data_IF_247864527706
#
_entry.id   IF_247864527706
#
_cell.length_a   1.000
_cell.length_b   1.000
_cell.length_c   1.000
_cell.angle_alpha   90.00
_cell.angle_beta   90.00
_cell.angle_gamma   90.00
#
_symmetry.space_group_name_H-M   'P 1'
#
loop_
_entity.id
_entity.type
_entity.pdbx_description
1 polymer ?
#
# COMPACT_ATOMS: atom_id res chain seq x y z
N UNK A 1 3.11 6.25 2.51
CA UNK A 1 2.64 7.62 1.88
C UNK A 1 2.14 7.78 0.45
N UNK A 2 1.39 8.24 0.04
CA UNK A 2 0.48 7.84 -0.94
C UNK A 2 0.67 9.00 -2.10
N UNK A 3 1.14 9.07 -3.10
CA UNK A 3 1.52 10.71 -4.07
C UNK A 3 -0.36 10.57 -4.90
N UNK A 4 -0.23 11.71 -4.19
CA UNK A 4 -1.54 12.37 -4.50
C UNK A 4 -0.86 13.43 -5.43
N UNK A 5 -1.30 13.75 -6.55
CA UNK A 5 -0.84 14.76 -7.48
C UNK A 5 -2.42 16.01 -7.34
N UNK A 6 -1.94 17.19 -8.12
CA UNK A 6 -2.98 18.26 -7.75
C UNK A 6 -3.88 17.26 -8.99
N UNK A 7 -5.29 17.98 -9.16
CA UNK A 7 -6.01 17.69 -10.51
C UNK A 7 -5.60 18.25 -11.47
N UNK A 8 -6.57 17.61 -12.77
CA UNK A 8 -5.87 18.13 -14.09
C UNK A 8 -7.11 19.81 -13.91
N UNK A 9 -6.65 20.42 -15.21
CA UNK A 9 -7.30 21.76 -14.96
C UNK A 9 -9.00 21.43 -15.20
N UNK A 10 -9.05 20.56 -16.49
CA UNK A 10 -10.75 19.90 -16.47
C UNK A 10 -11.70 19.55 -14.85
N UNK A 11 -10.45 18.34 -14.19
CA UNK A 11 -11.30 17.77 -13.25
C UNK A 11 -11.67 19.04 -11.82
N UNK A 12 -10.14 20.16 -12.26
CA UNK A 12 -10.84 21.27 -11.31
C UNK A 12 -11.58 22.03 -11.20
N UNK A 13 -11.89 22.40 -12.46
CA UNK A 13 -12.82 23.09 -13.42
C UNK A 13 -14.49 22.43 -12.89
N UNK A 14 -14.60 21.16 -13.02
CA UNK A 14 -15.70 20.30 -12.45
C UNK A 14 -15.31 20.45 -10.87
N UNK A 15 -14.62 20.29 -10.53
CA UNK A 15 -14.66 20.21 -8.31
C UNK A 15 -15.90 21.85 -8.18
N UNK A 16 -14.50 22.98 -8.71
CA UNK A 16 -15.23 24.07 -9.03
C UNK A 16 -16.41 24.27 -9.19
N UNK A 17 -17.36 24.04 -10.16
CA UNK A 17 -18.54 23.92 -10.74
C UNK A 17 -19.58 22.77 -9.66
N UNK A 18 -19.20 22.20 -9.33
CA UNK A 18 -19.97 21.22 -8.45
C UNK A 18 -20.19 21.39 -6.92
N UNK A 19 -18.92 22.40 -6.88
CA UNK A 19 -18.91 22.83 -5.06
C UNK A 19 -19.03 24.62 -4.83
N UNK A 20 -18.78 25.04 -5.92
CA UNK A 20 -18.54 26.52 -6.11
C UNK A 20 -19.94 27.45 -5.71
N UNK A 21 -21.15 26.74 -6.11
CA UNK A 21 -22.19 27.11 -4.80
C UNK A 21 -22.66 26.92 -4.02
N UNK A 22 -22.24 26.00 -3.43
CA UNK A 22 -22.87 25.54 -2.01
C UNK A 22 -22.10 25.62 -0.75
N UNK A 23 -22.84 26.66 -0.14
CA UNK A 23 -22.68 26.71 1.17
C UNK A 23 -22.87 25.43 2.04
N UNK A 24 -21.73 24.89 3.12
CA UNK A 24 -21.93 24.63 4.14
C UNK A 24 -21.48 22.96 3.67
N UNK A 25 -21.53 21.93 4.95
CA UNK A 25 -20.74 20.58 4.63
C UNK A 25 -21.82 19.95 3.76
N UNK A 26 -21.06 19.12 2.78
CA UNK A 26 -22.10 18.34 2.18
C UNK A 26 -22.28 17.03 3.17
N UNK A 27 -23.65 16.56 3.26
CA UNK A 27 -23.69 15.36 3.63
C UNK A 27 -23.87 14.30 2.67
N UNK A 28 -23.39 12.86 2.85
CA UNK A 28 -23.34 12.07 2.03
C UNK A 28 -24.55 12.12 1.20
N UNK A 29 -26.06 11.97 1.95
CA UNK A 29 -27.31 12.08 1.24
C UNK A 29 -27.66 13.40 0.11
N UNK A 30 -26.87 14.42 0.24
CA UNK A 30 -27.00 15.30 -0.76
C UNK A 30 -25.94 15.08 -1.76
N UNK A 31 -25.35 13.85 -1.88
CA UNK A 31 -24.55 13.71 -2.99
C UNK A 31 -25.16 11.90 -3.54
N UNK A 32 -26.31 11.68 -2.99
CA UNK A 32 -26.99 10.56 -3.75
C UNK A 32 -26.14 9.41 -3.36
N UNK A 33 -25.39 9.46 -2.21
CA UNK A 33 -24.92 7.85 -1.40
C UNK A 33 -25.54 7.72 -0.42
N UNK A 34 -25.73 6.25 -0.40
CA UNK A 34 -26.82 5.79 0.51
C UNK A 34 -25.29 4.76 1.09
N UNK A 35 -25.63 4.16 2.46
CA UNK A 35 -24.79 3.49 3.59
C UNK A 35 -24.88 2.00 2.58
N UNK A 36 -24.06 1.50 2.40
CA UNK A 36 -24.09 -0.08 1.99
C UNK A 36 -23.70 -1.01 3.07
N UNK A 37 -23.06 -0.30 4.32
CA UNK A 37 -22.01 -1.28 5.66
C UNK A 37 -22.66 -0.21 6.63
N UNK A 38 -22.45 -0.85 7.93
CA UNK A 38 -22.33 -0.40 9.51
C UNK A 38 -21.68 -0.97 9.55
N UNK A 39 -21.13 -0.47 11.29
CA UNK A 39 -19.82 -1.12 12.32
C UNK A 39 -20.14 -2.13 12.13
N UNK A 40 -20.78 -3.10 12.33
CA UNK A 40 -21.27 -4.96 12.04
C UNK A 40 -20.84 -5.41 10.98
N UNK A 41 -21.02 -4.45 9.85
CA UNK A 41 -20.51 -5.22 8.91
C UNK A 41 -19.23 -4.84 8.67
N UNK A 42 -18.88 -3.84 8.80
CA UNK A 42 -17.28 -3.85 8.70
C UNK A 42 -16.23 -4.23 9.76
N UNK A 43 -16.81 -4.24 11.03
CA UNK A 43 -15.92 -5.51 11.91
C UNK A 43 -16.41 -6.92 11.58
N UNK A 44 -17.43 -7.15 10.70
CA UNK A 44 -17.11 -8.98 10.14
C UNK A 44 -16.35 -8.79 8.55
N UNK A 45 -16.23 -7.77 8.19
CA UNK A 45 -15.27 -7.83 7.18
C UNK A 45 -13.63 -7.32 6.99
N UNK A 46 -13.27 -7.00 8.13
CA UNK A 46 -12.33 -7.38 9.18
C UNK A 46 -11.53 -8.67 9.99
N UNK A 47 -12.95 -9.05 10.12
CA UNK A 47 -12.72 -10.40 10.29
C UNK A 47 -12.23 -11.23 9.28
N UNK A 48 -12.94 -11.08 8.12
CA UNK A 48 -12.95 -12.07 7.04
C UNK A 48 -11.56 -11.39 6.82
N UNK A 49 -11.05 -10.97 6.35
CA UNK A 49 -9.52 -10.23 5.84
C UNK A 49 -8.43 -10.94 6.83
N UNK A 50 -9.21 -11.44 8.48
CA UNK A 50 -8.11 -11.99 9.40
C UNK A 50 -8.05 -13.44 9.02
N UNK A 51 -9.28 -14.28 8.05
CA UNK A 51 -9.07 -15.66 7.75
C UNK A 51 -8.07 -16.30 6.84
N UNK A 52 -8.12 -15.43 5.56
CA UNK A 52 -7.27 -15.38 4.56
C UNK A 52 -5.89 -16.14 4.72
N UNK A 53 -5.84 -17.18 3.96
CA UNK A 53 -4.32 -17.87 4.47
C UNK A 53 -3.39 -17.27 3.92
N UNK A 54 -2.27 -17.01 4.79
CA UNK A 54 -0.76 -16.17 4.53
C UNK A 54 -0.39 -17.91 4.89
N UNK A 55 0.50 -18.11 3.46
CA UNK A 55 1.57 -19.57 3.97
C UNK A 55 2.68 -19.23 4.10
N UNK A 56 3.04 -19.83 4.63
CA UNK A 56 5.01 -19.65 5.41
C UNK A 56 5.99 -19.07 4.50
N UNK A 57 5.69 -19.75 3.03
CA UNK A 57 6.30 -19.43 1.52
C UNK A 57 6.68 -18.35 1.54
N UNK A 58 5.33 -17.76 2.08
CA UNK A 58 4.65 -15.86 1.35
C UNK A 58 5.06 -15.05 3.06
N UNK A 59 5.14 -15.68 3.95
CA UNK A 59 5.87 -15.12 4.95
C UNK A 59 7.23 -15.26 4.79
N UNK A 60 7.85 -15.99 4.86
CA UNK A 60 9.31 -16.14 4.18
C UNK A 60 9.81 -15.04 3.38
N UNK A 61 8.90 -14.79 2.20
CA UNK A 61 9.39 -14.25 1.22
C UNK A 61 8.75 -12.65 1.62
N UNK A 62 8.13 -11.98 2.56
CA UNK A 62 8.20 -10.73 3.05
C UNK A 62 8.55 -10.66 3.81
N UNK A 63 9.39 -11.27 4.88
CA UNK A 63 10.66 -11.20 5.24
C UNK A 63 12.52 -10.99 5.10
N UNK A 64 12.48 -11.50 3.69
CA UNK A 64 13.44 -11.90 3.02
C UNK A 64 13.58 -10.78 2.31
N UNK A 65 12.26 -10.15 1.74
CA UNK A 65 12.46 -8.41 0.75
C UNK A 65 12.33 -7.51 1.96
N UNK A 66 11.88 -7.70 3.37
CA UNK A 66 12.50 -6.41 4.02
C UNK A 66 13.76 -6.23 4.53
N UNK A 67 14.62 -7.79 4.63
CA UNK A 67 15.58 -7.78 4.97
C UNK A 67 16.56 -7.13 4.12
N UNK A 68 16.12 -7.74 3.08
CA UNK A 68 16.67 -6.66 1.88
C UNK A 68 17.10 -5.41 2.33
N UNK A 69 16.16 -4.90 2.62
CA UNK A 69 16.01 -3.12 2.94
C UNK A 69 16.87 -2.62 3.56
N UNK A 70 17.59 -3.70 4.58
CA UNK A 70 18.41 -3.44 5.57
C UNK A 70 20.26 -3.82 5.34
N UNK A 71 20.01 -4.96 3.83
CA UNK A 71 21.27 -5.02 3.64
C UNK A 71 22.19 -3.89 2.11
N UNK A 72 20.73 -3.57 1.94
CA UNK A 72 21.38 -2.33 0.68
C UNK A 72 22.10 -1.81 1.08
N UNK A 73 23.46 -1.36 0.47
CA UNK A 73 24.08 -0.15 0.71
C UNK A 73 23.71 1.15 0.19
N UNK A 74 22.37 1.28 -0.64
CA UNK A 74 21.69 2.57 -1.26
C UNK A 74 20.75 3.10 0.07
N UNK A 75 20.75 2.38 1.12
CA UNK A 75 20.05 2.69 2.40
C UNK A 75 20.72 3.15 3.49
N UNK A 76 20.84 4.21 4.33
CA UNK A 76 21.17 4.69 5.42
C UNK A 76 20.80 3.97 6.34
N UNK A 77 19.13 3.06 6.28
CA UNK A 77 17.94 2.31 7.19
C UNK A 77 17.17 1.81 6.09
N UNK A 78 16.86 0.52 6.20
CA UNK A 78 15.99 -0.10 5.86
C UNK A 78 14.60 -0.43 6.45
N UNK A 79 14.00 -0.93 6.64
CA UNK A 79 12.76 -1.19 7.01
C UNK A 79 12.45 -2.12 8.20
N UNK A 80 11.41 -1.77 9.55
CA UNK A 80 11.66 -2.69 9.95
C UNK A 80 10.77 -3.66 10.31
N UNK A 81 10.65 -5.06 11.31
CA UNK A 81 10.10 -6.02 11.30
C UNK A 81 8.27 -5.36 11.40
N UNK A 82 8.21 -3.94 11.90
CA UNK A 82 6.74 -3.48 11.94
C UNK A 82 6.24 -3.39 10.20
N UNK A 83 7.08 -3.00 9.45
CA UNK A 83 6.97 -3.29 7.92
C UNK A 83 6.24 -4.31 7.24
N UNK A 84 7.08 -5.45 7.43
CA UNK A 84 6.63 -6.81 7.44
C UNK A 84 5.08 -7.54 7.53
N UNK A 85 4.82 -7.14 9.16
CA UNK A 85 3.78 -7.51 9.44
C UNK A 85 2.43 -6.34 9.21
N UNK A 86 2.71 -5.19 8.42
CA UNK A 86 1.88 -4.22 7.54
C UNK A 86 1.71 -4.94 6.29
N UNK A 87 3.12 -4.67 5.44
CA UNK A 87 2.82 -5.56 4.23
C UNK A 87 1.67 -7.07 4.33
N UNK A 88 1.96 -8.44 5.09
CA UNK A 88 1.42 -9.15 4.98
C UNK A 88 -0.04 -9.16 5.65
N UNK A 89 -1.05 -8.21 6.07
CA UNK A 89 -1.65 -7.34 6.42
C UNK A 89 -2.72 -6.96 5.61
N UNK A 90 -2.02 -6.07 4.59
CA UNK A 90 -2.33 -5.66 3.53
C UNK A 90 -2.57 -6.59 2.43
N UNK A 91 -1.75 -7.51 2.24
CA UNK A 91 -1.68 -8.34 0.92
C UNK A 91 -3.08 -9.34 1.35
N UNK A 92 -3.33 -9.80 2.86
CA UNK A 92 -4.83 -10.48 3.24
C UNK A 92 -6.07 -9.60 2.90
N UNK A 93 -5.87 -8.28 2.71
CA UNK A 93 -6.62 -7.53 2.71
C UNK A 93 -6.98 -7.51 0.82
N UNK A 94 -5.79 -7.53 0.15
CA UNK A 94 -5.65 -7.35 -1.16
C UNK A 94 -6.57 -8.59 -1.61
N UNK A 95 -5.86 -9.91 -0.70
CA UNK A 95 -6.39 -10.91 -1.55
C UNK A 95 -8.17 -11.10 -1.11
N UNK A 96 -8.64 -10.54 -0.26
CA UNK A 96 -9.63 -10.81 -0.02
C UNK A 96 -11.02 -9.96 -0.78
N UNK A 97 -10.10 -8.66 -0.89
CA UNK A 97 -10.48 -8.02 -2.46
C UNK A 97 -11.33 -8.32 -3.54
N UNK A 98 -10.37 -8.89 -3.39
CA UNK A 98 -10.20 -9.75 -5.24
C UNK A 98 -10.87 -11.19 -4.78
N UNK A 99 -11.79 -11.50 -4.02
CA UNK A 99 -12.28 -13.34 -3.78
C UNK A 99 -11.91 -14.04 -2.88
N UNK A 100 -10.14 -13.91 -3.01
CA UNK A 100 -9.20 -15.26 -2.78
C UNK A 100 -9.16 -15.57 -1.21
N UNK A 101 -8.89 -16.67 -0.74
CA UNK A 101 -9.19 -17.41 0.34
C UNK A 101 -7.86 -17.26 0.98
N UNK A 102 -6.69 -17.24 0.04
CA UNK A 102 -5.17 -17.08 0.55
C UNK A 102 -4.72 -15.73 -0.63
N UNK A 103 -3.12 -15.78 0.00
CA UNK A 103 -2.18 -14.36 -0.35
C UNK A 103 -1.18 -15.40 -1.27
N UNK A 104 -1.03 -14.46 -2.69
CA UNK A 104 0.31 -14.83 -3.58
C UNK A 104 1.26 -14.18 -3.30
N UNK A 105 2.15 -14.01 -3.92
CA UNK A 105 3.40 -13.27 -3.79
C UNK A 105 2.96 -12.20 -4.52
N UNK A 106 2.47 -11.80 -5.42
CA UNK A 106 2.09 -10.54 -6.46
C UNK A 106 1.46 -9.75 -5.56
N UNK A 107 0.27 -9.82 -4.48
CA UNK A 107 -0.33 -8.98 -3.74
C UNK A 107 1.21 -8.44 -2.79
N UNK A 108 2.06 -9.17 -2.49
CA UNK A 108 3.17 -8.34 -1.59
C UNK A 108 3.79 -7.37 -2.72
N UNK A 109 4.07 -7.93 -3.91
CA UNK A 109 4.96 -7.28 -5.03
C UNK A 109 4.17 -5.85 -5.25
N UNK A 110 3.00 -5.90 -5.66
CA UNK A 110 2.13 -4.69 -5.64
C UNK A 110 2.06 -3.68 -4.69
N UNK A 111 2.01 -4.33 -3.36
CA UNK A 111 1.70 -3.30 -1.95
C UNK A 111 3.24 -2.72 -1.75
N UNK A 112 4.41 -3.98 -1.72
CA UNK A 112 5.91 -3.24 -1.30
C UNK A 112 5.80 -1.91 -1.67
N UNK A 113 5.73 -1.23 -2.86
CA UNK A 113 6.57 -0.29 -3.21
C UNK A 113 5.09 1.19 -2.23
N UNK A 114 3.66 1.15 -1.70
CA UNK A 114 3.57 1.84 -1.36
C UNK A 114 3.70 1.81 0.55
N UNK A 115 4.07 0.48 0.92
CA UNK A 115 4.10 0.27 2.01
C UNK A 115 5.92 0.70 2.86
N UNK A 116 6.59 0.44 1.76
CA UNK A 116 7.92 0.55 1.45
C UNK A 116 8.59 2.12 1.78
N UNK A 117 7.83 2.45 1.00
CA UNK A 117 8.87 4.13 0.44
C UNK A 117 9.05 5.15 1.35
N UNK A 118 8.61 4.92 2.60
CA UNK A 118 8.00 5.94 3.78
C UNK A 118 8.67 5.18 4.64
N UNK A 119 9.71 4.13 4.75
CA UNK A 119 10.12 3.40 5.66
C UNK A 119 11.51 3.06 5.63
N UNK A 120 12.53 3.74 4.02
CA UNK A 120 13.64 3.73 3.90
C UNK A 120 14.41 4.58 3.84
N UNK A 121 15.49 4.90 4.01
CA UNK A 121 15.95 6.18 4.15
C UNK A 121 17.14 5.93 3.38
N UNK A 122 17.62 7.06 2.16
CA UNK A 122 18.57 6.65 1.12
C UNK A 122 19.99 6.93 2.12
N UNK A 123 20.72 6.10 1.31
CA UNK A 123 22.42 6.74 1.84
C UNK A 123 22.52 7.96 1.29
N UNK A 124 23.92 8.85 1.65
CA UNK A 124 24.11 9.71 1.18
C UNK A 124 24.77 9.89 -0.69
N UNK A 125 25.19 8.97 -0.39
CA UNK A 125 25.70 8.68 -1.88
C UNK A 125 24.85 8.44 -2.63
N UNK A 126 23.32 7.67 -2.48
CA UNK A 126 22.58 6.99 -3.33
C UNK A 126 21.91 8.23 -3.73
N UNK A 127 21.73 9.29 -2.76
CA UNK A 127 21.14 10.62 -2.64
C UNK A 127 21.49 11.67 -3.51
N UNK A 128 23.29 11.73 -3.66
CA UNK A 128 23.77 12.76 -4.80
C UNK A 128 24.12 11.59 -5.88
N UNK A 129 23.29 10.26 -6.25
CA UNK A 129 23.57 9.81 -7.54
C UNK A 129 21.84 10.23 -7.74
N UNK A 130 20.69 10.56 -7.36
CA UNK A 130 19.85 10.94 -7.82
C UNK A 130 19.02 9.80 -7.40
N UNK A 131 19.23 8.64 -6.55
CA UNK A 131 18.32 7.57 -6.76
C UNK A 131 16.98 7.75 -6.25
N UNK A 132 15.73 7.64 -6.64
CA UNK A 132 14.53 7.12 -5.76
C UNK A 132 13.88 6.02 -5.32
N UNK A 133 13.80 6.41 -3.90
CA UNK A 133 13.30 5.53 -3.06
C UNK A 133 12.33 4.18 -3.99
N UNK A 134 11.62 4.89 -5.10
CA UNK A 134 10.57 3.85 -5.68
C UNK A 134 11.25 2.75 -6.57
N UNK A 135 12.46 3.39 -7.17
CA UNK A 135 13.05 2.63 -8.10
C UNK A 135 13.60 1.54 -7.11
N UNK A 136 14.53 1.84 -6.24
CA UNK A 136 15.21 1.01 -5.56
C UNK A 136 14.19 -0.15 -4.97
N UNK A 137 12.96 0.05 -4.39
CA UNK A 137 11.36 -0.88 -4.04
C UNK A 137 11.44 -1.68 -5.15
N UNK A 138 11.04 -1.11 -6.42
CA UNK A 138 10.91 -1.90 -7.40
C UNK A 138 12.34 -2.91 -7.55
N UNK A 139 13.12 -2.62 -7.57
CA UNK A 139 14.37 -3.23 -7.90
C UNK A 139 15.15 -4.07 -6.75
N UNK A 140 14.49 -4.29 -5.28
CA UNK A 140 14.84 -5.16 -4.02
C UNK A 140 13.21 -5.96 -4.46
N UNK A 141 12.15 -5.57 -5.01
CA UNK A 141 11.06 -6.47 -5.26
C UNK A 141 11.34 -7.76 -6.47
N UNK A 142 11.81 -7.53 -7.47
CA UNK A 142 12.42 -7.94 -8.75
C UNK A 142 13.75 -9.14 -8.25
N UNK A 143 14.52 -8.70 -7.76
CA UNK A 143 16.05 -9.31 -7.19
C UNK A 143 15.25 -10.34 -5.91
N UNK A 144 14.29 -10.20 -5.18
CA UNK A 144 13.75 -10.92 -4.42
C UNK A 144 12.97 -12.25 -4.81
N UNK A 145 13.50 -13.25 -4.58
CA UNK A 145 13.02 -14.44 -5.70
C UNK A 145 11.64 -15.03 -4.85
N UNK A 146 10.31 -15.02 -5.49
CA UNK A 146 9.08 -15.23 -4.97
C UNK A 146 9.36 -16.79 -5.29
N UNK A 147 8.29 -17.48 -3.97
CA UNK A 147 8.28 -18.51 -3.93
C UNK A 147 7.19 -19.17 -5.49
N UNK A 148 7.57 -20.54 -5.55
CA UNK A 148 6.42 -21.04 -6.87
C UNK A 148 5.47 -21.70 -6.21
#
# INVERSE_FOLDING_TARGET
KLLVPYPTSEEEARIVATFGERAGPSRPADLGIAAVADAAGIAAAALAVKSVTLAESVVDYVVRLVRATRESADLASGASPRAAVLLANAARARAALEGRGYVLPDDIKALAPAVLRHRLLLSPAAEIEGKQVEALVGELVEATEAPR
#
